data_IF_382530191622
#
_entry.id   IF_382530191622
#
_cell.length_a   1.000
_cell.length_b   1.000
_cell.length_c   1.000
_cell.angle_alpha   90.00
_cell.angle_beta   90.00
_cell.angle_gamma   90.00
#
_symmetry.space_group_name_H-M   'P 1'
#
loop_
_entity.id
_entity.type
_entity.pdbx_description
1 polymer ?
#
# COMPACT_ATOMS: atom_id res chain seq x y z
N UNK A 1 30.90 6.80 -1.03
CA UNK A 1 29.85 8.00 -0.68
C UNK A 1 28.77 6.68 -0.72
N UNK A 2 27.60 6.18 0.26
CA UNK A 2 26.78 5.44 0.37
C UNK A 2 25.32 5.92 -0.47
N UNK A 3 25.50 5.29 -2.09
CA UNK A 3 24.56 5.50 -2.81
C UNK A 3 23.16 4.91 -1.79
N UNK A 4 22.23 5.27 -1.18
CA UNK A 4 21.00 4.61 -0.72
C UNK A 4 20.10 4.43 -1.83
N UNK A 5 19.72 3.09 -2.23
CA UNK A 5 18.69 2.57 -3.45
C UNK A 5 17.44 2.99 -3.17
N UNK A 6 16.43 3.06 -3.99
CA UNK A 6 15.26 3.90 -3.67
C UNK A 6 14.60 2.68 -2.67
N UNK A 7 14.44 2.92 -1.23
CA UNK A 7 14.20 1.60 -0.50
C UNK A 7 12.75 1.20 -1.03
N UNK A 8 12.65 0.18 -0.83
CA UNK A 8 10.90 -0.74 -0.65
C UNK A 8 9.63 0.04 0.14
N UNK A 9 8.28 0.04 -0.30
CA UNK A 9 7.45 0.59 0.77
C UNK A 9 7.47 0.62 2.14
N UNK A 10 8.13 1.85 2.08
CA UNK A 10 8.56 2.49 3.90
C UNK A 10 7.87 1.62 4.75
N UNK A 11 8.77 0.74 5.98
CA UNK A 11 8.17 -0.29 6.48
C UNK A 11 7.54 0.45 7.19
N UNK A 12 6.82 1.59 7.52
CA UNK A 12 5.82 1.63 8.23
C UNK A 12 4.42 1.64 7.58
N UNK A 13 4.09 2.50 6.35
CA UNK A 13 3.06 1.89 5.75
C UNK A 13 2.92 0.45 5.70
N UNK A 14 3.43 -0.27 5.42
CA UNK A 14 3.27 -1.52 5.27
C UNK A 14 2.84 -2.43 6.98
N UNK A 15 3.17 -2.11 7.73
CA UNK A 15 2.59 -2.07 8.89
C UNK A 15 1.49 -1.75 9.51
N UNK A 16 1.29 -0.39 8.82
CA UNK A 16 -0.36 0.05 8.95
C UNK A 16 -1.45 -0.39 8.06
N UNK A 17 -0.81 -0.76 7.08
CA UNK A 17 -1.36 -2.25 6.18
C UNK A 17 -2.20 -3.26 6.76
N UNK A 18 -1.25 -3.70 7.23
CA UNK A 18 -0.71 -5.47 7.97
C UNK A 18 -2.04 -5.03 9.05
N UNK A 19 -1.91 -4.11 10.01
CA UNK A 19 -2.77 -3.72 10.92
C UNK A 19 -4.31 -3.02 10.60
N UNK A 20 -4.36 -2.61 9.40
CA UNK A 20 -5.61 -2.26 9.18
C UNK A 20 -6.27 -3.59 8.77
N UNK A 21 -5.64 -4.27 7.78
CA UNK A 21 -5.86 -5.65 7.37
C UNK A 21 -6.42 -6.64 8.29
N UNK A 22 -6.11 -6.89 9.50
CA UNK A 22 -6.16 -7.32 10.50
C UNK A 22 -7.00 -7.24 11.40
N UNK A 23 -7.55 -6.01 11.34
CA UNK A 23 -8.70 -5.19 12.15
C UNK A 23 -9.92 -5.10 11.24
N UNK A 24 -9.74 -5.28 10.05
CA UNK A 24 -11.10 -5.83 9.07
C UNK A 24 -11.09 -7.02 9.05
N UNK A 25 -10.07 -8.29 9.08
CA UNK A 25 -10.54 -9.44 8.73
C UNK A 25 -11.38 -9.90 10.34
N UNK A 26 -10.91 -9.33 11.79
CA UNK A 26 -11.70 -9.43 12.84
C UNK A 26 -13.32 -9.14 12.95
N UNK A 27 -12.92 -7.90 12.39
CA UNK A 27 -14.01 -6.86 11.99
C UNK A 27 -15.62 -8.41 11.57
N UNK A 28 -14.95 -8.50 10.14
CA UNK A 28 -15.67 -9.81 9.42
C UNK A 28 -16.31 -10.73 10.12
N UNK A 29 -15.08 -11.50 11.04
CA UNK A 29 -15.50 -12.26 11.58
C UNK A 29 -16.54 -12.52 12.76
N UNK A 30 -16.68 -11.02 13.29
CA UNK A 30 -18.01 -10.92 14.52
C UNK A 30 -19.03 -10.87 13.58
N UNK A 31 -19.46 -9.88 12.26
CA UNK A 31 -20.54 -9.82 11.55
C UNK A 31 -21.01 -11.00 11.19
N UNK A 32 -20.01 -12.23 10.58
CA UNK A 32 -20.23 -13.55 10.22
C UNK A 32 -20.76 -14.46 11.39
N UNK A 33 -20.68 -14.16 13.16
CA UNK A 33 -20.76 -15.01 14.06
C UNK A 33 -22.41 -14.68 14.63
N UNK A 34 -22.85 -13.69 13.69
CA UNK A 34 -24.25 -13.14 13.69
C UNK A 34 -24.65 -13.06 15.39
N UNK A 35 -24.13 -12.47 15.99
CA UNK A 35 -24.52 -12.35 17.44
C UNK A 35 -24.60 -10.69 17.87
N UNK A 36 -24.83 -9.86 16.64
CA UNK A 36 -24.93 -8.56 17.07
C UNK A 36 -26.21 -7.88 16.87
N UNK A 37 -26.40 -7.04 17.23
CA UNK A 37 -27.62 -6.37 16.80
C UNK A 37 -27.20 -5.43 15.65
N UNK A 38 -28.57 -4.88 15.60
CA UNK A 38 -28.83 -4.72 13.90
C UNK A 38 -28.22 -3.33 13.92
N UNK A 39 -28.33 -1.94 14.86
CA UNK A 39 -27.64 -0.81 15.26
C UNK A 39 -25.80 -1.48 15.23
N UNK A 40 -25.82 -2.20 15.72
CA UNK A 40 -24.00 -2.92 16.50
C UNK A 40 -23.72 -3.41 14.65
N UNK A 41 -24.65 -3.96 14.14
CA UNK A 41 -24.13 -4.69 12.54
C UNK A 41 -23.81 -3.17 12.06
N UNK A 42 -24.94 -2.40 11.76
CA UNK A 42 -24.51 -1.22 10.92
C UNK A 42 -23.17 -0.23 11.13
N UNK A 43 -22.91 0.17 12.20
CA UNK A 43 -21.85 0.55 13.04
C UNK A 43 -20.75 -0.37 12.17
N UNK A 44 -20.58 -1.41 12.80
CA UNK A 44 -19.02 -2.21 12.20
C UNK A 44 -19.51 -2.66 10.80
N UNK A 45 -20.01 -2.47 9.92
CA UNK A 45 -20.44 -2.47 8.62
C UNK A 45 -19.51 -0.80 7.62
N UNK A 46 -20.16 0.17 8.59
CA UNK A 46 -19.54 1.46 8.41
C UNK A 46 -18.03 1.52 9.02
N UNK A 47 -17.71 0.81 9.53
CA UNK A 47 -16.55 0.80 10.08
C UNK A 47 -15.64 -0.24 9.06
N UNK A 48 -15.90 -1.15 8.95
CA UNK A 48 -15.28 -2.03 7.34
C UNK A 48 -15.30 -1.34 6.48
N UNK A 49 -16.24 -0.32 5.50
CA UNK A 49 -15.83 0.08 4.79
C UNK A 49 -14.84 1.34 4.98
N UNK A 50 -14.42 1.71 6.10
CA UNK A 50 -13.34 3.25 6.18
C UNK A 50 -11.88 2.35 6.49
N UNK A 51 -12.12 0.72 6.77
CA UNK A 51 -10.83 0.23 6.85
C UNK A 51 -10.64 -0.45 5.37
N UNK A 52 -11.44 -1.28 4.91
CA UNK A 52 -11.47 -0.96 3.32
C UNK A 52 -10.83 0.08 2.32
N UNK A 53 -11.34 1.18 2.23
CA UNK A 53 -10.73 2.79 1.92
C UNK A 53 -9.49 2.73 2.49
N UNK A 54 -9.17 2.31 3.32
CA UNK A 54 -7.96 2.43 3.76
C UNK A 54 -6.72 1.70 3.46
N UNK A 55 -7.14 0.40 3.52
CA UNK A 55 -6.02 -0.42 2.28
C UNK A 55 -5.95 -0.52 1.03
N UNK A 56 -7.27 0.16 0.37
CA UNK A 56 -6.93 0.43 -0.66
C UNK A 56 -6.12 1.92 -1.07
N UNK A 57 -6.17 2.49 -0.40
CA UNK A 57 -5.06 3.64 -0.44
C UNK A 57 -3.80 3.52 -0.48
N UNK A 58 -3.59 2.52 0.87
CA UNK A 58 -2.20 1.93 1.19
C UNK A 58 -1.63 1.29 -0.03
N UNK A 59 -2.02 0.62 -0.42
CA UNK A 59 -1.81 -0.32 -1.97
C UNK A 59 -1.93 1.01 -3.43
N UNK A 60 -2.98 2.06 -3.33
CA UNK A 60 -2.37 2.74 -4.81
C UNK A 60 -1.71 3.62 -4.46
N UNK A 61 -1.07 3.62 -3.43
CA UNK A 61 0.25 4.83 -2.92
C UNK A 61 1.62 3.61 -2.93
N UNK A 62 1.41 2.59 -2.51
CA UNK A 62 2.48 1.12 -3.14
C UNK A 62 2.88 1.20 -4.49
N UNK A 63 1.51 1.01 -5.09
CA UNK A 63 1.66 1.04 -7.00
C UNK A 63 2.06 2.36 -7.39
N UNK A 64 2.04 3.68 -6.81
CA UNK A 64 2.77 4.58 -7.34
C UNK A 64 4.05 4.87 -7.09
N UNK A 65 4.22 4.12 -6.05
CA UNK A 65 5.93 4.52 -5.72
C UNK A 65 6.67 3.20 -6.73
N UNK A 66 6.24 2.04 -6.76
CA UNK A 66 6.45 1.24 -7.46
C UNK A 66 6.62 1.77 -8.88
N UNK A 67 5.48 2.31 -9.80
CA UNK A 67 5.94 2.89 -10.90
C UNK A 67 7.08 4.14 -10.88
N UNK A 68 7.06 4.62 -10.15
CA UNK A 68 7.86 5.83 -9.82
C UNK A 68 9.43 5.46 -9.99
N UNK A 69 9.65 4.30 -8.98
CA UNK A 69 10.55 3.54 -9.12
C UNK A 69 11.26 3.18 -10.43
N UNK A 70 10.28 2.50 -11.07
CA UNK A 70 10.63 1.91 -12.76
C UNK A 70 11.07 2.91 -13.73
N UNK A 71 9.98 3.55 -13.78
CA UNK A 71 10.24 5.26 -14.39
C UNK A 71 11.65 5.82 -14.13
N UNK A 72 12.50 5.68 -13.08
CA UNK A 72 13.67 6.35 -12.66
C UNK A 72 14.54 5.37 -12.89
N UNK A 73 14.24 4.17 -13.42
CA UNK A 73 15.31 3.28 -13.62
C UNK A 73 15.79 3.41 -14.69
N UNK A 74 14.97 3.54 -15.85
CA UNK A 74 14.38 3.74 -17.20
C UNK A 74 15.35 4.79 -17.40
N UNK A 75 15.33 5.84 -16.87
CA UNK A 75 15.89 6.52 -17.06
C UNK A 75 17.51 6.88 -16.74
N UNK A 76 18.13 5.67 -16.11
CA UNK A 76 19.48 5.45 -15.55
C UNK A 76 19.70 4.56 -16.32
N UNK A 77 19.20 3.87 -17.51
CA UNK A 77 19.55 3.32 -18.59
C UNK A 77 19.47 4.13 -20.04
N UNK A 78 19.92 4.99 -20.42
CA UNK A 78 20.40 5.82 -21.36
C UNK A 78 21.23 7.10 -21.11
N UNK A 79 22.44 6.99 -21.27
CA UNK A 79 23.19 7.45 -22.21
C UNK A 79 23.75 6.51 -23.31
N UNK A 80 23.80 6.66 -24.86
CA UNK A 80 24.93 6.38 -25.26
C UNK A 80 26.31 7.49 -25.15
N UNK A 81 26.86 6.78 -24.23
CA UNK A 81 27.99 7.97 -24.49
C UNK A 81 28.93 7.82 -26.11
N UNK A 82 28.79 9.25 -26.67
CA UNK A 82 29.41 9.23 -28.19
C UNK A 82 30.87 9.79 -27.75
N UNK A 83 31.61 8.86 -27.30
CA UNK A 83 32.62 8.71 -26.66
C UNK A 83 33.63 8.61 -28.47
N UNK A 84 33.42 9.94 -29.09
CA UNK A 84 34.97 10.51 -29.92
C UNK A 84 34.54 8.95 -31.51
N UNK A 85 34.49 10.09 -32.77
CA UNK A 85 35.64 9.86 -33.87
C UNK A 85 35.37 11.09 -34.31
N UNK A 86 36.98 11.12 -34.89
CA UNK A 86 37.74 11.98 -34.99
C UNK A 86 37.02 12.74 -36.09
#
# INVERSE_FOLDING_TARGET
>A
MNSTAPEAPDGANLKDFERTLDELEQLVSRLEEGNLSLEETLTEFERGMRLHGHCQQALDLAQQRVELMLKASDYQKSVPFDDQTP
#
